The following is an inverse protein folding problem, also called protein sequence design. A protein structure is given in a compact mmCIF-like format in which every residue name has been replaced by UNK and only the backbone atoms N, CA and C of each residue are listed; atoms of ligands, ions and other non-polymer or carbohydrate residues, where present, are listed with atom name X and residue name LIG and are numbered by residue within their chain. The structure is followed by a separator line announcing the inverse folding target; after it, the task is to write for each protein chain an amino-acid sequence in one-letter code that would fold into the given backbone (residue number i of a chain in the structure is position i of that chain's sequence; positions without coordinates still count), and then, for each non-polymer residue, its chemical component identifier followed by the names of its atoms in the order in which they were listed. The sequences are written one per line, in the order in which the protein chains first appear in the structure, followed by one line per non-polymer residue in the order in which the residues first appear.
data_IF_960757865106
#
_entry.id   IF_960757865106
#
_cell.length_a   1.000
_cell.length_b   1.000
_cell.length_c   1.000
_cell.angle_alpha   90.00
_cell.angle_beta   90.00
_cell.angle_gamma   90.00
#
_symmetry.space_group_name_H-M   'P 1'
#
loop_
_entity.id
_entity.type
_entity.pdbx_description
1 polymer ?
#
# COMPACT_ATOMS: atom_id res chain seq x y z
N UNK A 1 8.25 29.60 -4.78
CA UNK A 1 6.58 28.73 -5.33
C UNK A 1 6.37 27.77 -4.32
N UNK A 2 7.33 26.73 -4.61
CA UNK A 2 7.61 25.09 -4.03
C UNK A 2 7.67 25.76 -2.21
N UNK A 3 8.04 26.47 -1.48
CA UNK A 3 8.85 26.51 -0.23
C UNK A 3 7.61 27.27 0.65
N UNK A 4 6.30 28.29 -0.13
CA UNK A 4 5.06 28.76 0.29
C UNK A 4 4.35 27.41 0.24
N UNK A 5 4.26 26.69 -0.92
CA UNK A 5 3.46 25.79 -0.92
C UNK A 5 3.87 24.80 0.34
N UNK A 6 5.09 24.28 0.31
CA UNK A 6 5.46 23.11 1.74
C UNK A 6 5.15 23.82 2.81
N UNK A 7 4.95 25.38 3.22
CA UNK A 7 4.94 26.18 4.36
C UNK A 7 2.81 26.06 4.39
N UNK A 8 2.81 26.37 4.11
CA UNK A 8 0.97 26.28 3.68
C UNK A 8 0.59 24.86 3.83
N UNK A 9 0.85 23.89 3.34
CA UNK A 9 0.60 22.31 3.35
C UNK A 9 1.33 21.51 4.86
N UNK A 10 2.43 22.37 5.43
CA UNK A 10 2.74 21.91 6.79
C UNK A 10 1.64 22.52 8.11
N UNK A 11 1.41 23.66 7.69
CA UNK A 11 0.11 24.60 8.86
C UNK A 11 -0.94 23.76 8.81
N UNK A 12 -1.41 23.45 7.55
CA UNK A 12 -2.63 22.37 7.65
C UNK A 12 -2.75 21.32 7.85
N UNK A 13 -1.45 20.21 7.69
CA UNK A 13 -1.03 19.29 8.33
C UNK A 13 -1.10 19.32 9.99
N UNK A 14 -0.02 20.65 10.48
CA UNK A 14 -0.95 20.87 11.94
C UNK A 14 -2.29 21.04 12.66
N UNK A 15 -3.19 20.95 11.78
CA UNK A 15 -4.70 21.23 12.28
C UNK A 15 -4.92 20.36 13.45
N UNK A 16 -5.64 19.93 13.91
CA UNK A 16 -6.58 19.14 15.00
C UNK A 16 -7.29 17.98 14.18
N UNK A 17 -7.97 18.48 12.77
CA UNK A 17 -8.66 17.59 11.97
C UNK A 17 -7.69 16.84 11.08
N UNK A 18 -6.39 17.35 11.09
CA UNK A 18 -5.93 16.38 10.45
C UNK A 18 -5.45 15.13 10.49
N UNK A 19 -6.15 14.40 11.52
CA UNK A 19 -5.63 13.07 11.47
C UNK A 19 -7.13 12.59 11.05
N UNK A 20 -7.85 12.99 11.05
CA UNK A 20 -9.62 12.46 10.68
C UNK A 20 -9.05 12.65 9.17
N UNK A 21 -8.89 13.22 8.50
CA UNK A 21 -8.65 13.33 6.63
C UNK A 21 -7.49 12.48 6.79
N UNK A 22 -6.36 12.32 7.38
CA UNK A 22 -5.50 11.10 7.17
C UNK A 22 -6.15 10.04 7.81
N UNK A 23 -6.72 9.68 8.39
CA UNK A 23 -7.70 8.21 8.65
C UNK A 23 -8.41 7.96 7.29
N UNK A 24 -9.40 8.68 6.96
CA UNK A 24 -10.27 8.56 5.64
C UNK A 24 -9.66 8.78 4.69
N UNK A 25 -7.96 9.42 4.14
CA UNK A 25 -7.72 8.91 3.04
C UNK A 25 -6.94 7.56 2.87
N UNK A 26 -6.03 7.12 4.33
CA UNK A 26 -5.93 5.96 4.34
C UNK A 26 -6.66 4.40 4.44
N UNK A 27 -8.09 4.68 4.85
CA UNK A 27 -8.17 3.94 4.40
C UNK A 27 -9.71 3.90 3.09
N UNK A 28 -9.50 4.90 2.53
CA UNK A 28 -10.46 5.10 1.04
C UNK A 28 -9.02 4.23 -0.16
N UNK A 29 -7.63 4.54 0.19
CA UNK A 29 -6.50 4.29 -0.64
C UNK A 29 -6.82 3.11 -0.37
N UNK A 30 -6.98 2.57 0.37
CA UNK A 30 -6.61 1.03 0.55
C UNK A 30 -7.56 0.05 0.04
N UNK A 31 -8.83 0.72 -0.42
CA UNK A 31 -9.50 0.46 -1.04
C UNK A 31 -9.87 0.25 -2.60
N UNK A 32 -9.77 1.49 -3.26
CA UNK A 32 -9.68 1.80 -4.74
C UNK A 32 -9.19 3.22 -4.86
N UNK A 33 -8.80 4.53 -3.96
CA UNK A 33 -7.95 5.67 -4.56
C UNK A 33 -6.77 5.69 -4.65
N UNK A 34 -6.62 6.13 -5.14
CA UNK A 34 -4.75 6.38 -5.83
C UNK A 34 -3.73 7.10 -5.41
N UNK A 35 -4.41 8.13 -4.26
CA UNK A 35 -3.52 8.72 -3.55
C UNK A 35 -2.65 8.21 -2.20
N UNK A 36 -1.33 8.17 -2.17
CA UNK A 36 -0.34 7.56 -0.77
C UNK A 36 -0.13 8.43 -0.03
N UNK A 37 -0.93 7.69 1.14
CA UNK A 37 -1.03 8.39 2.66
C UNK A 37 0.30 9.13 3.24
N UNK A 38 1.53 8.81 2.48
CA UNK A 38 2.49 8.97 2.59
C UNK A 38 2.91 10.41 2.67
N UNK A 39 2.33 11.39 1.39
CA UNK A 39 2.01 12.53 1.37
C UNK A 39 1.32 13.30 2.10
N UNK A 40 0.69 12.85 3.20
CA UNK A 40 0.11 13.73 4.94
C UNK A 40 0.93 12.98 5.74
N UNK A 41 1.24 11.97 6.01
CA UNK A 41 2.33 11.32 6.85
C UNK A 41 3.14 12.52 7.01
N UNK A 42 4.28 12.64 6.11
CA UNK A 42 5.39 13.34 5.73
C UNK A 42 5.04 14.80 6.30
N UNK A 43 4.48 15.58 5.65
CA UNK A 43 3.75 16.87 6.65
C UNK A 43 3.14 17.11 8.13
N UNK A 44 2.53 16.50 8.17
CA UNK A 44 1.97 15.97 9.94
C UNK A 44 3.20 15.60 10.67
N UNK A 45 3.87 14.96 10.17
CA UNK A 45 4.98 14.29 11.20
C UNK A 45 5.90 15.55 11.22
N UNK A 46 6.38 16.38 10.17
CA UNK A 46 7.09 17.68 10.37
C UNK A 46 6.36 18.60 11.73
N UNK A 47 5.46 18.70 10.95
CA UNK A 47 4.62 19.70 12.25
C UNK A 47 4.48 19.19 13.45
N UNK A 48 4.18 17.98 13.72
CA UNK A 48 3.59 17.15 15.01
C UNK A 48 4.74 16.21 15.24
N UNK A 49 6.00 16.63 15.58
CA UNK A 49 7.25 15.75 15.20
C UNK A 49 7.02 14.66 17.10
N UNK A 50 6.24 15.38 18.13
CA UNK A 50 5.72 14.79 18.98
C UNK A 50 4.81 13.59 18.93
N UNK A 51 4.05 13.83 18.24
CA UNK A 51 2.86 13.29 17.58
C UNK A 51 3.09 12.04 16.66
N UNK A 52 4.24 11.86 16.15
CA UNK A 52 4.70 10.93 15.42
C UNK A 52 4.05 9.41 14.95
N UNK A 53 3.80 8.76 16.84
CA UNK A 53 3.15 7.06 17.07
C UNK A 53 2.01 7.84 16.52
N UNK A 54 1.21 8.74 17.10
CA UNK A 54 -0.38 8.82 16.69
C UNK A 54 -0.42 8.81 15.56
N UNK A 55 0.31 9.61 14.34
CA UNK A 55 -0.21 10.00 13.11
C UNK A 55 0.02 8.24 12.19
N UNK A 56 1.13 7.67 12.60
CA UNK A 56 1.13 6.56 11.91
C UNK A 56 0.37 5.23 13.00
N UNK A 57 0.27 5.34 14.00
CA UNK A 57 -1.12 4.24 14.54
C UNK A 57 -2.69 4.52 13.75
N UNK A 58 -2.76 6.16 13.43
CA UNK A 58 -4.16 6.33 12.98
C UNK A 58 -4.17 5.93 11.51
N UNK A 59 -2.70 6.20 10.82
CA UNK A 59 -2.70 5.73 9.41
C UNK A 59 -2.69 4.28 9.24
N UNK A 60 -1.86 3.68 9.97
CA UNK A 60 -1.72 1.81 10.49
C UNK A 60 -3.52 1.07 10.49
N UNK A 61 -3.56 1.87 11.20
CA UNK A 61 -5.43 1.05 11.95
C UNK A 61 -6.25 1.56 10.67
N UNK A 62 -6.11 2.72 9.90
CA UNK A 62 -7.24 3.06 9.21
C UNK A 62 -7.16 2.37 7.49
N UNK A 63 -6.08 2.34 7.18
CA UNK A 63 -5.60 1.53 6.44
C UNK A 63 -5.39 0.23 6.25
N UNK A 64 -5.83 -0.45 7.81
CA UNK A 64 -5.81 -1.98 8.01
C UNK A 64 -7.63 -2.23 7.81
N UNK A 65 -8.42 -1.42 8.44
CA UNK A 65 -9.64 -1.40 8.28
C UNK A 65 -10.12 -1.28 6.87
N UNK A 66 -9.85 -0.40 6.10
CA UNK A 66 -9.55 -0.33 4.56
C UNK A 66 -9.13 -1.47 3.62
N UNK A 67 -8.15 -2.44 3.95
CA UNK A 67 -8.08 -3.31 3.61
C UNK A 67 -8.61 -4.57 3.79
N UNK A 68 -9.61 -4.34 5.02
CA UNK A 68 -10.78 -5.39 5.27
C UNK A 68 -11.64 -5.09 4.32
N UNK A 69 -12.18 -3.70 4.45
CA UNK A 69 -13.28 -3.58 3.59
C UNK A 69 -13.41 -4.06 2.21
N UNK A 70 -12.12 -3.92 1.78
CA UNK A 70 -11.36 -4.66 0.92
C UNK A 70 -11.65 -5.89 0.38
N UNK A 71 -11.09 -6.27 1.63
CA UNK A 71 -11.23 -8.00 1.37
C UNK A 71 -13.04 -8.63 1.44
N UNK A 72 -13.69 -7.59 2.11
CA UNK A 72 -15.20 -7.98 2.66
C UNK A 72 -15.89 -7.73 0.69
N UNK A 73 -15.07 -6.67 0.08
CA UNK A 73 -15.74 -6.65 -1.29
C UNK A 73 -15.63 -7.86 -2.46
N UNK A 74 -14.29 -7.85 -2.41
CA UNK A 74 -13.68 -9.34 -2.74
C UNK A 74 -14.27 -10.68 -2.42
N UNK A 75 -14.87 -10.59 -1.40
CA UNK A 75 -15.20 -11.92 -0.20
C UNK A 75 -16.77 -12.41 -1.34
N UNK A 76 -17.61 -10.38 -0.54
CA UNK A 76 -19.10 -10.82 -1.05
C UNK A 76 -19.27 -10.32 -2.77
N UNK A 77 -18.60 -9.73 -3.27
CA UNK A 77 -18.79 -9.24 -4.64
C UNK A 77 -18.39 -10.71 -5.46
N UNK A 78 -17.65 -11.86 -5.45
CA UNK A 78 -17.20 -12.66 -6.09
C UNK A 78 -17.84 -13.26 -6.59
N UNK A 79 -19.01 -13.49 -6.87
CA UNK A 79 -19.89 -14.15 -7.71
C UNK A 79 -20.40 -13.43 -9.01
N UNK A 80 -20.72 -11.90 -8.63
CA UNK A 80 -21.52 -11.00 -9.32
C UNK A 80 -20.42 -10.15 -9.82
N UNK A 81 -18.99 -9.74 -9.82
CA UNK A 81 -18.12 -9.27 -10.25
C UNK A 81 -16.61 -9.84 -10.51
N UNK A 82 -16.58 -11.08 -9.55
CA UNK A 82 -15.28 -11.81 -9.83
C UNK A 82 -14.98 -13.12 -11.07
N UNK A 83 -16.33 -13.54 -11.19
CA UNK A 83 -16.40 -14.89 -12.22
C UNK A 83 -16.98 -14.30 -13.75
N UNK A 84 -17.23 -12.89 -13.77
CA UNK A 84 -17.99 -12.49 -15.26
C UNK A 84 -16.13 -12.15 -15.36
N UNK A 85 -15.46 -11.43 -14.65
CA UNK A 85 -13.92 -10.75 -15.52
C UNK A 85 -13.17 -11.96 -15.58
N UNK A 86 -13.14 -12.93 -14.68
CA UNK A 86 -12.32 -14.31 -14.70
C UNK A 86 -12.92 -14.95 -16.05
N UNK A 87 -13.86 -14.84 -16.04
CA UNK A 87 -15.00 -15.61 -17.58
C UNK A 87 -14.07 -14.96 -18.57
N UNK A 88 -14.40 -13.63 -19.00
CA UNK A 88 -14.14 -12.31 -19.82
C UNK A 88 -12.73 -13.19 -20.10
N UNK A 89 -11.48 -12.96 -19.18
CA UNK A 89 -9.91 -12.91 -19.72
C UNK A 89 -9.85 -14.41 -19.65
N UNK A 90 -10.77 -15.62 -19.94
CA UNK A 90 -10.52 -16.78 -20.50
C UNK A 90 -9.71 -17.92 -19.54
N UNK A 91 -9.71 -17.16 -17.94
CA UNK A 91 -9.33 -17.84 -16.84
C UNK A 91 -10.13 -19.04 -16.35
N UNK A 92 -9.75 -20.06 -16.95
CA UNK A 92 -10.54 -21.18 -16.39
C UNK A 92 -9.82 -22.15 -15.50
N UNK A 93 -8.98 -21.75 -14.82
CA UNK A 93 -8.54 -22.30 -14.01
C UNK A 93 -8.26 -22.05 -12.50
N UNK A 94 -9.22 -20.57 -12.47
CA UNK A 94 -9.75 -19.73 -11.47
C UNK A 94 -9.72 -20.47 -10.04
N UNK A 95 -10.48 -21.88 -9.99
CA UNK A 95 -11.00 -22.33 -8.91
C UNK A 95 -9.76 -23.43 -8.76
N UNK A 96 -9.01 -24.33 -8.78
CA UNK A 96 -7.74 -24.43 -9.04
C UNK A 96 -6.79 -23.65 -8.09
N UNK A 97 -6.46 -22.71 -8.44
CA UNK A 97 -5.48 -21.64 -8.18
C UNK A 97 -6.40 -21.38 -6.96
N UNK A 98 -7.32 -20.73 -6.64
CA UNK A 98 -8.38 -20.39 -5.28
C UNK A 98 -7.85 -21.72 -4.72
N UNK A 99 -8.08 -22.73 -4.76
CA UNK A 99 -7.83 -23.87 -3.56
C UNK A 99 -6.69 -23.70 -3.44
N UNK A 100 -5.13 -23.94 -4.11
CA UNK A 100 -3.82 -23.75 -4.04
C UNK A 100 -3.33 -23.12 -3.10
N UNK A 101 -3.98 -21.80 -3.28
CA UNK A 101 -3.67 -20.22 -2.43
C UNK A 101 -4.23 -20.11 -1.30
N UNK A 102 -5.39 -21.20 -0.76
CA UNK A 102 -6.06 -20.85 -0.19
C UNK A 102 -5.85 -22.19 1.17
N UNK A 103 -5.12 -23.45 0.75
CA UNK A 103 -4.84 -24.54 1.28
C UNK A 103 -3.64 -25.21 0.85
N UNK A 104 -3.23 -24.49 -0.46
CA UNK A 104 -2.18 -25.21 -0.27
C UNK A 104 -0.50 -25.11 -0.77
N UNK A 105 0.19 -25.55 -1.41
CA UNK A 105 1.47 -24.97 -1.75
C UNK A 105 1.52 -23.22 -2.21
N UNK A 106 0.49 -22.73 -2.67
CA UNK A 106 0.33 -21.39 -2.94
C UNK A 106 0.29 -19.90 -1.72
N UNK A 107 -0.33 -20.95 -0.89
CA UNK A 107 -0.84 -20.09 0.77
C UNK A 107 0.60 -19.71 1.21
N UNK A 108 1.96 -19.85 0.91
CA UNK A 108 3.07 -18.83 1.53
C UNK A 108 3.68 -18.27 0.41
N UNK A 109 3.10 -18.77 -0.87
CA UNK A 109 3.61 -17.67 -1.89
C UNK A 109 2.25 -16.32 -1.86
N UNK A 110 1.09 -16.49 -1.38
CA UNK A 110 0.34 -15.21 -1.38
C UNK A 110 0.49 -14.31 -0.10
N UNK A 111 1.09 -14.81 1.16
CA UNK A 111 1.83 -14.13 2.41
C UNK A 111 2.77 -13.27 1.30
N UNK A 112 3.57 -13.98 1.29
CA UNK A 112 4.93 -13.14 0.42
C UNK A 112 4.44 -12.06 -0.15
N UNK A 113 3.57 -12.23 -0.94
CA UNK A 113 2.78 -11.14 -1.76
C UNK A 113 2.88 -9.97 -1.59
N UNK A 114 1.29 -10.34 -0.36
CA UNK A 114 0.72 -9.02 0.65
C UNK A 114 1.91 -8.72 1.48
N UNK A 115 3.10 -9.07 1.27
CA UNK A 115 4.46 -8.44 2.61
C UNK A 115 4.70 -7.24 1.73
N UNK A 116 5.05 -8.18 0.56
CA UNK A 116 5.45 -7.32 -0.91
C UNK A 116 5.46 -6.03 -0.86
N UNK A 117 3.67 -5.70 -1.43
CA UNK A 117 2.87 -5.08 -1.24
C UNK A 117 2.83 -4.31 -0.65
N UNK A 118 2.58 -4.99 1.11
CA UNK A 118 2.46 -3.84 2.09
C UNK A 118 3.51 -2.90 2.11
N UNK A 119 5.30 -3.23 1.69
CA UNK A 119 6.26 -2.09 1.75
C UNK A 119 6.45 -1.70 0.50
N UNK A 120 6.08 -1.97 -0.66
CA UNK A 120 6.35 -1.34 -2.07
C UNK A 120 5.19 -0.45 -2.31
N UNK A 121 5.62 0.29 -3.51
CA UNK A 121 4.27 1.63 -4.00
C UNK A 121 3.71 0.33 -5.10
N UNK A 122 3.17 -0.80 -5.20
CA UNK A 122 2.67 -2.01 -5.78
C UNK A 122 1.11 -1.75 -5.40
N UNK A 123 -0.31 -1.42 -5.62
CA UNK A 123 -1.03 -1.29 -5.32
C UNK A 123 -1.90 -2.50 -4.49
N UNK A 124 -1.66 -2.67 -3.20
CA UNK A 124 -2.11 -3.48 -1.84
C UNK A 124 -3.63 -3.42 -1.88
N UNK A 125 -4.26 -2.63 -2.67
CA UNK A 125 -5.78 -2.70 -2.68
C UNK A 125 -5.67 -4.10 -3.75
N UNK A 126 -5.54 -4.05 -4.89
CA UNK A 126 -5.43 -5.10 -6.01
C UNK A 126 -5.37 -6.69 -4.82
N UNK A 127 -4.41 -6.58 -3.75
CA UNK A 127 -4.31 -7.91 -3.44
C UNK A 127 -5.40 -7.99 -2.13
N UNK A 128 -5.89 -7.05 -1.38
CA UNK A 128 -6.70 -6.92 -0.88
C UNK A 128 -7.92 -7.80 -1.45
N UNK A 129 -8.72 -6.78 -2.26
CA UNK A 129 -9.69 -7.39 -2.87
C UNK A 129 -9.16 -8.84 -3.31
N UNK A 130 -8.35 -9.02 -4.41
CA UNK A 130 -7.91 -10.78 -5.17
C UNK A 130 -7.91 -11.72 -3.71
N UNK A 131 -7.44 -11.10 -2.53
CA UNK A 131 -7.68 -11.80 -1.27
C UNK A 131 -9.06 -12.44 -0.61
N UNK A 132 -9.86 -11.55 -0.59
CA UNK A 132 -11.39 -11.42 -0.57
C UNK A 132 -11.88 -12.74 -2.17
N UNK A 133 -11.35 -13.02 -3.18
CA UNK A 133 -12.58 -13.35 -4.16
C UNK A 133 -11.74 -14.55 -4.18
N UNK A 134 -10.44 -15.03 -3.64
CA UNK A 134 -9.67 -16.70 -3.33
C UNK A 134 -10.42 -17.08 -2.29
N UNK A 135 -10.82 -15.84 -1.48
CA UNK A 135 -11.29 -16.36 -0.06
C UNK A 135 -10.01 -16.65 1.02
N UNK A 136 -9.30 -16.41 0.76
CA UNK A 136 -7.74 -16.00 1.64
C UNK A 136 -8.18 -16.09 3.07
N UNK A 137 -7.65 -16.74 4.35
CA UNK A 137 -8.07 -16.71 5.31
C UNK A 137 -7.68 -15.46 6.26
N UNK A 138 -8.67 -14.74 6.11
CA UNK A 138 -8.97 -13.75 6.92
C UNK A 138 -7.90 -12.79 7.97
N UNK A 139 -8.30 -14.23 9.04
CA UNK A 139 -7.07 -13.95 10.16
C UNK A 139 -6.00 -13.46 9.01
N UNK A 140 -5.34 -14.62 8.58
CA UNK A 140 -3.75 -14.02 8.48
C UNK A 140 -3.94 -13.05 7.49
N UNK A 141 -4.47 -12.11 6.73
CA UNK A 141 -4.56 -11.52 6.05
C UNK A 141 -4.40 -10.25 6.91
N UNK A 142 -5.24 -9.86 8.01
CA UNK A 142 -5.11 -8.90 9.20
C UNK A 142 -3.85 -9.31 9.47
N UNK A 143 -3.27 -10.04 10.12
CA UNK A 143 -1.81 -9.96 10.79
C UNK A 143 -1.05 -9.36 10.11
N UNK A 144 -0.83 -9.70 8.84
CA UNK A 144 -0.04 -9.73 7.50
C UNK A 144 -0.33 -8.20 7.26
N UNK A 145 -1.06 -7.36 7.36
CA UNK A 145 -1.45 -6.40 6.77
C UNK A 145 -1.14 -5.27 7.73
N UNK A 146 -1.47 -5.70 9.19
CA UNK A 146 -0.87 -5.20 10.27
C UNK A 146 0.27 -5.09 10.32
N UNK A 147 1.26 -5.77 10.59
CA UNK A 147 2.63 -5.93 10.07
C UNK A 147 3.32 -5.55 9.12
N UNK A 148 2.75 -5.27 7.81
CA UNK A 148 3.29 -4.58 6.78
C UNK A 148 2.98 -3.50 6.55
N UNK A 149 1.63 -3.17 6.71
CA UNK A 149 1.39 -1.68 6.49
C UNK A 149 1.66 -0.67 7.77
N UNK A 150 1.96 -1.26 8.92
CA UNK A 150 2.18 -0.97 10.45
C UNK A 150 3.14 -0.59 10.44
N UNK A 151 4.28 -1.52 9.87
CA UNK A 151 5.92 -1.15 10.09
C UNK A 151 6.12 -0.16 8.99
N UNK A 152 5.38 -0.38 7.98
CA UNK A 152 6.08 0.63 6.97
C UNK A 152 5.65 2.51 7.15
N UNK A 153 4.08 2.68 7.65
CA UNK A 153 3.97 4.01 8.53
C UNK A 153 4.88 4.70 9.64
N UNK A 154 5.41 3.21 10.94
CA UNK A 154 5.58 3.39 11.57
C UNK A 154 7.11 3.70 11.51
N UNK A 155 7.92 3.43 10.02
CA UNK A 155 9.10 3.37 9.95
C UNK A 155 9.36 4.97 9.22
N UNK A 156 8.57 4.98 8.36
CA UNK A 156 7.81 6.72 7.75
C UNK A 156 8.31 7.82 8.15
N UNK A 157 7.39 7.40 9.60
CA UNK A 157 7.19 8.60 10.15
C UNK A 157 8.17 8.56 11.40
N UNK A 158 8.84 7.69 11.56
CA UNK A 158 9.81 7.74 12.83
C UNK A 158 11.07 7.96 11.87
N UNK A 159 11.61 7.72 10.64
CA UNK A 159 12.25 8.35 9.96
C UNK A 159 12.36 9.66 9.82
N UNK A 160 11.06 10.19 9.55
CA UNK A 160 10.83 11.93 9.59
C UNK A 160 11.09 12.72 10.67
N UNK A 161 10.47 12.05 11.85
CA UNK A 161 10.50 12.03 13.31
C UNK A 161 12.45 12.39 13.82
N UNK A 162 13.19 11.61 13.32
CA UNK A 162 14.25 11.52 13.81
C UNK A 162 15.72 12.25 12.58
N UNK A 163 15.29 12.00 11.69
CA UNK A 163 16.28 12.71 10.29
C UNK A 163 15.68 13.65 9.79
N UNK A 164 13.81 14.53 9.73
CA UNK A 164 13.52 15.46 9.12
C UNK A 164 13.79 16.64 9.08
N UNK A 165 14.38 16.59 9.90
CA UNK A 165 15.48 18.05 10.11
C UNK A 165 16.96 18.41 9.26
N UNK A 166 17.21 17.41 9.40
CA UNK A 166 18.17 17.23 8.38
C UNK A 166 17.72 16.81 6.57
N UNK A 167 17.05 15.96 6.56
CA UNK A 167 16.27 15.91 5.33
C UNK A 167 15.92 17.05 4.32
N UNK A 168 14.58 17.19 5.48
CA UNK A 168 14.21 18.69 4.38
C UNK A 168 14.94 19.60 3.86
N UNK A 169 16.28 19.87 4.39
CA UNK A 169 17.01 21.18 3.92
C UNK A 169 17.41 20.24 2.21
N UNK A 170 17.45 18.91 2.61
CA UNK A 170 18.13 17.85 1.06
C UNK A 170 17.08 18.03 -0.06
N UNK A 171 15.71 18.00 0.53
CA UNK A 171 14.40 17.75 -0.43
C UNK A 171 14.03 19.16 -1.26
N UNK A 172 14.66 19.93 -0.53
CA UNK A 172 14.07 21.43 -0.73
C UNK A 172 15.08 21.74 -2.41
N UNK A 173 16.71 21.15 -1.61
CA UNK A 173 17.94 21.60 -2.75
C UNK A 173 17.92 20.70 -3.59
N UNK A 174 17.17 19.41 -3.91
CA UNK A 174 17.81 18.26 -5.09
C UNK A 174 15.99 17.57 -5.06
N UNK A 175 14.96 18.04 -4.84
CA UNK A 175 13.73 17.59 -5.28
C UNK A 175 13.56 17.36 -6.60
N UNK A 176 14.26 17.54 -7.53
CA UNK A 176 14.17 17.04 -9.25
C UNK A 176 14.83 15.88 -9.28
N UNK A 177 15.76 15.78 -8.66
CA UNK A 177 16.84 14.45 -8.73
C UNK A 177 16.16 13.34 -7.88
N UNK A 178 15.64 14.15 -6.92
CA UNK A 178 14.78 12.68 -5.80
C UNK A 178 13.51 12.05 -6.39
N UNK A 179 12.76 12.47 -7.33
CA UNK A 179 11.92 12.39 -8.23
C UNK A 179 12.12 11.58 -9.57
N UNK A 180 13.20 11.92 -9.59
CA UNK A 180 13.82 11.10 -11.36
C UNK A 180 14.63 9.49 -10.14
N UNK A 181 15.33 9.57 -9.68
CA UNK A 181 15.53 8.65 -9.08
C UNK A 181 14.61 7.65 -8.08
N UNK A 182 13.16 8.42 -7.91
CA UNK A 182 12.10 7.12 -7.30
C UNK A 182 11.70 6.89 -8.74
N UNK A 183 11.31 7.68 -9.50
CA UNK A 183 11.26 7.09 -10.98
C UNK A 183 11.50 6.05 -11.65
N UNK A 184 12.93 6.23 -11.49
CA UNK A 184 13.54 5.23 -12.31
C UNK A 184 13.81 3.61 -11.63
N UNK A 185 14.22 3.83 -10.27
CA UNK A 185 13.14 2.84 -9.45
C UNK A 185 11.88 1.75 -9.29
N UNK A 186 10.83 2.60 -9.87
CA UNK A 186 9.97 2.15 -10.51
C UNK A 186 9.65 1.49 -11.08
N UNK A 187 10.38 2.45 -12.50
CA UNK A 187 10.28 1.69 -13.93
C UNK A 187 11.56 0.55 -13.66
N UNK A 188 12.29 0.26 -12.75
CA UNK A 188 13.28 -0.74 -12.63
C UNK A 188 12.27 -2.08 -11.64
N UNK A 189 11.62 -1.60 -10.93
CA UNK A 189 11.06 -2.20 -10.46
C UNK A 189 9.91 -3.25 -11.17
N UNK A 190 9.16 -2.57 -12.06
CA UNK A 190 8.50 -2.93 -13.36
C UNK A 190 8.91 -4.16 -14.38
N UNK A 191 10.55 -3.67 -14.60
CA UNK A 191 11.30 -3.93 -15.29
C UNK A 191 11.75 -5.38 -14.85
N UNK A 192 12.15 -5.14 -13.97
CA UNK A 192 12.30 -6.65 -12.82
C UNK A 192 11.27 -7.65 -13.04
N UNK A 193 9.86 -6.83 -12.53
CA UNK A 193 8.94 -7.73 -12.63
C UNK A 193 8.41 -8.40 -14.05
N UNK A 194 8.75 -7.57 -15.10
CA UNK A 194 8.41 -8.01 -16.43
C UNK A 194 9.52 -9.33 -16.88
N UNK A 195 11.07 -9.00 -16.50
CA UNK A 195 11.94 -10.04 -16.59
C UNK A 195 11.45 -11.80 -15.78
N UNK A 196 11.37 -11.14 -14.85
CA UNK A 196 10.48 -12.66 -14.34
C UNK A 196 9.25 -13.29 -14.76
N UNK A 197 7.89 -12.95 -15.07
CA UNK A 197 7.36 -13.13 -15.72
C UNK A 197 7.59 -13.75 -17.10
N UNK A 198 8.77 -13.29 -18.02
CA UNK A 198 9.02 -13.40 -19.38
C UNK A 198 9.80 -14.88 -18.95
N UNK A 199 10.70 -15.24 -17.98
CA UNK A 199 11.14 -16.09 -17.73
C UNK A 199 10.47 -17.29 -16.99
N UNK A 200 9.74 -17.17 -16.38
CA UNK A 200 8.56 -18.07 -15.74
C UNK A 200 7.89 -18.61 -17.00
N UNK A 201 7.34 -17.80 -18.40
CA UNK A 201 6.74 -18.37 -19.20
C UNK A 201 7.67 -19.21 -20.37
N UNK A 202 9.08 -19.25 -20.17
CA UNK A 202 10.34 -20.31 -20.97
C UNK A 202 10.46 -21.24 -20.29
N UNK A 203 9.66 -21.61 -18.67
CA UNK A 203 9.94 -22.95 -17.94
C UNK A 203 8.67 -23.90 -17.69
N UNK A 204 7.63 -23.00 -18.52
CA UNK A 204 6.00 -23.80 -18.64
C UNK A 204 5.81 -24.87 -19.97
N UNK A 205 6.23 -24.12 -20.73
CA UNK A 205 6.69 -24.18 -22.39
C UNK A 205 7.77 -25.31 -22.76
#
# INVERSE_FOLDING_TARGET
MLKNLLKKTVALAGHKSARIYLAIVCFIESIFFPIPPDVMIAPMTIARSRDWIKIASTASIASVAGGCAGWAIGHFFYKEIGIPIFEFYGFEGFSAFKTQVSFGKGFWAWVVLLVIAGFTPVPFKLLTISSGFINFNFLVFIIVASLTRGSRFFLLAGLIRFFGHKIIPYIETRSTKIFVILFILLLLGFFIAYLIYNNYQYFIN
#
